data_IF_576387561904
#
_entry.id   IF_576387561904
#
_cell.length_a   1.000
_cell.length_b   1.000
_cell.length_c   1.000
_cell.angle_alpha   90.00
_cell.angle_beta   90.00
_cell.angle_gamma   90.00
#
_symmetry.space_group_name_H-M   'P 1'
#
loop_
_entity.id
_entity.type
_entity.pdbx_description
1 polymer ?
#
# COMPACT_ATOMS: atom_id res chain seq x y z
N UNK A 1 12.99 9.73 22.30
CA UNK A 1 14.40 10.87 22.20
C UNK A 1 14.52 10.36 20.45
N UNK A 2 14.41 8.88 20.17
CA UNK A 2 15.14 8.77 18.82
C UNK A 2 14.09 8.52 18.07
N UNK A 3 12.10 8.43 18.26
CA UNK A 3 11.35 8.35 17.21
C UNK A 3 11.16 9.98 17.31
N UNK A 4 11.37 10.58 17.94
CA UNK A 4 10.55 12.00 18.12
C UNK A 4 11.24 12.90 16.72
N UNK A 5 11.02 12.45 15.91
CA UNK A 5 11.55 13.27 14.60
C UNK A 5 12.56 13.87 14.63
N UNK A 6 13.44 14.22 15.53
CA UNK A 6 14.95 15.10 15.43
C UNK A 6 16.02 14.24 15.35
N UNK A 7 15.74 12.96 15.09
CA UNK A 7 17.15 11.99 14.28
C UNK A 7 16.70 11.50 12.99
N UNK A 8 16.59 11.71 11.80
CA UNK A 8 16.23 11.32 11.13
C UNK A 8 16.51 9.64 10.98
N UNK A 9 17.63 9.23 10.72
CA UNK A 9 18.57 8.28 10.58
C UNK A 9 18.10 7.45 11.76
N UNK A 10 17.94 7.95 13.09
CA UNK A 10 17.18 6.69 14.38
C UNK A 10 15.98 6.17 13.98
N UNK A 11 14.83 7.16 13.43
CA UNK A 11 13.89 6.77 13.18
C UNK A 11 13.73 4.96 12.15
N UNK A 12 14.66 4.97 11.42
CA UNK A 12 14.77 4.00 10.24
C UNK A 12 15.49 3.09 11.04
N UNK A 13 16.49 3.04 11.85
CA UNK A 13 17.07 1.95 12.34
C UNK A 13 16.35 1.54 13.25
N UNK A 14 15.55 2.25 14.15
CA UNK A 14 15.01 1.78 15.50
C UNK A 14 13.70 1.02 14.57
N UNK A 15 13.12 0.99 13.75
CA UNK A 15 11.86 0.57 13.10
C UNK A 15 12.82 -0.76 12.54
N UNK A 16 13.97 -1.16 12.10
CA UNK A 16 14.51 -2.27 11.60
C UNK A 16 14.52 -2.81 12.49
N UNK A 17 14.90 -2.46 14.00
CA UNK A 17 15.26 -3.42 15.17
C UNK A 17 14.49 -4.06 15.41
N UNK A 18 13.24 -3.44 15.76
CA UNK A 18 11.91 -3.73 16.14
C UNK A 18 11.33 -4.84 14.98
N UNK A 19 11.45 -4.48 13.45
CA UNK A 19 10.98 -5.33 13.04
C UNK A 19 11.47 -6.80 12.99
N UNK A 20 12.92 -6.61 13.28
CA UNK A 20 14.02 -7.86 13.60
C UNK A 20 13.57 -9.29 14.57
N UNK A 21 13.21 -7.83 15.33
CA UNK A 21 12.63 -8.70 17.03
C UNK A 21 11.00 -9.57 16.76
N UNK A 22 10.03 -8.54 15.89
CA UNK A 22 9.18 -9.06 15.93
C UNK A 22 9.33 -10.42 14.80
N UNK A 23 10.41 -10.96 14.17
CA UNK A 23 10.53 -11.88 13.15
C UNK A 23 10.14 -12.84 13.48
N UNK A 24 9.33 -13.52 13.19
CA UNK A 24 8.85 -15.04 13.55
C UNK A 24 7.93 -15.32 14.92
N UNK A 25 7.98 -13.85 15.34
CA UNK A 25 6.93 -13.85 16.55
C UNK A 25 5.58 -12.89 15.95
N UNK A 26 4.69 -13.44 17.01
CA UNK A 26 3.62 -12.40 17.25
C UNK A 26 3.89 -10.84 18.07
N UNK A 27 4.16 -10.03 17.30
CA UNK A 27 4.37 -8.66 18.32
C UNK A 27 2.84 -7.80 18.42
N UNK A 28 1.82 -8.10 18.15
CA UNK A 28 0.69 -7.63 18.22
C UNK A 28 -0.15 -7.36 19.84
N UNK A 29 0.91 -7.69 21.32
CA UNK A 29 0.53 -7.60 22.20
C UNK A 29 1.72 -7.21 22.97
N UNK A 30 2.78 -6.63 22.42
CA UNK A 30 4.15 -6.31 23.04
C UNK A 30 4.24 -4.59 23.12
N UNK A 31 3.85 -4.10 24.16
CA UNK A 31 4.02 -3.05 24.65
C UNK A 31 4.77 -1.47 24.22
N UNK A 32 6.09 -2.22 23.87
CA UNK A 32 7.06 -1.94 23.64
C UNK A 32 7.09 -1.38 21.94
N UNK A 33 6.52 -2.26 21.27
CA UNK A 33 5.77 -2.15 19.73
C UNK A 33 5.06 -0.92 19.38
N UNK A 34 3.60 -1.28 20.59
CA UNK A 34 2.74 -0.14 20.38
C UNK A 34 3.33 1.27 20.50
N UNK A 35 4.18 1.41 21.69
CA UNK A 35 4.90 2.66 21.91
C UNK A 35 5.86 3.08 20.74
N UNK A 36 6.70 2.40 20.38
CA UNK A 36 7.27 2.99 19.36
C UNK A 36 5.87 3.05 18.12
N UNK A 37 5.19 2.67 17.70
CA UNK A 37 4.51 2.98 16.44
C UNK A 37 3.59 4.54 17.03
N UNK A 38 3.36 4.56 18.28
CA UNK A 38 2.80 5.83 18.67
C UNK A 38 3.37 6.39 18.65
N UNK A 39 4.77 6.70 19.30
CA UNK A 39 6.01 8.15 18.79
C UNK A 39 5.87 8.21 17.78
N UNK A 40 6.10 6.89 16.19
CA UNK A 40 6.13 7.73 15.03
C UNK A 40 4.99 8.44 14.56
N UNK A 41 3.43 7.94 15.33
CA UNK A 41 2.83 8.58 15.02
C UNK A 41 2.05 9.82 14.96
N UNK A 42 3.19 10.89 16.06
CA UNK A 42 2.86 11.70 17.08
C UNK A 42 3.77 12.25 15.99
N UNK A 43 4.55 12.06 14.51
CA UNK A 43 5.45 12.72 14.34
C UNK A 43 4.57 13.33 12.89
N UNK A 44 3.66 12.75 12.11
CA UNK A 44 2.70 12.65 11.36
C UNK A 44 1.88 13.96 11.30
N UNK A 45 1.17 14.40 12.55
CA UNK A 45 0.37 15.45 12.78
C UNK A 45 -0.94 15.28 12.03
N UNK A 46 -1.70 16.52 11.93
CA UNK A 46 -2.90 16.26 11.59
C UNK A 46 -3.21 16.02 10.30
N UNK A 47 -3.60 14.75 9.66
CA UNK A 47 -3.80 14.70 7.96
C UNK A 47 -2.34 14.41 7.53
N UNK A 48 -1.19 13.94 8.23
CA UNK A 48 -0.16 14.39 7.40
C UNK A 48 0.35 15.61 7.31
N UNK A 49 -0.30 16.32 7.42
CA UNK A 49 -0.02 18.03 7.59
C UNK A 49 1.06 18.59 8.59
N UNK A 50 2.17 18.19 8.19
CA UNK A 50 3.06 18.67 9.30
C UNK A 50 4.42 20.03 8.50
N UNK A 51 4.91 20.75 9.37
CA UNK A 51 5.93 21.83 8.46
C UNK A 51 7.35 20.63 8.44
N UNK A 52 7.45 19.78 8.61
CA UNK A 52 8.43 18.66 8.98
C UNK A 52 8.46 17.51 7.76
N UNK A 53 7.91 17.73 6.38
CA UNK A 53 7.63 16.99 5.89
C UNK A 53 8.44 15.63 5.56
N UNK A 54 9.92 16.03 5.56
CA UNK A 54 10.80 14.71 5.87
C UNK A 54 10.20 14.03 7.08
N UNK A 55 10.09 14.25 8.22
CA UNK A 55 9.86 13.35 9.20
C UNK A 55 8.23 12.70 9.06
N UNK A 56 7.62 13.15 8.42
CA UNK A 56 6.27 12.51 7.95
C UNK A 56 7.02 11.48 7.23
N UNK A 57 6.93 11.87 5.91
CA UNK A 57 8.01 10.35 5.15
C UNK A 57 8.56 9.48 5.92
N UNK A 58 9.31 9.70 6.80
CA UNK A 58 10.10 8.65 7.35
C UNK A 58 9.30 7.72 8.38
N UNK A 59 8.70 8.56 9.12
CA UNK A 59 7.42 8.23 10.05
C UNK A 59 6.63 7.02 9.48
N UNK A 60 5.58 7.38 8.06
CA UNK A 60 5.29 6.19 7.47
C UNK A 60 5.75 4.96 7.35
N UNK A 61 6.97 5.16 6.24
CA UNK A 61 8.52 3.96 6.29
C UNK A 61 8.63 3.32 7.30
N UNK A 62 8.79 4.09 8.45
CA UNK A 62 9.25 3.33 9.47
C UNK A 62 7.73 2.19 9.81
N UNK A 63 6.96 2.69 10.18
CA UNK A 63 5.31 1.97 10.72
C UNK A 63 5.32 1.09 9.59
N UNK A 64 5.82 1.47 8.53
CA UNK A 64 5.61 0.42 7.24
C UNK A 64 6.58 -1.02 7.05
N UNK A 65 7.39 -0.51 7.56
CA UNK A 65 9.07 -1.44 8.56
C UNK A 65 8.35 -2.55 9.47
N UNK A 66 7.93 -1.40 10.61
CA UNK A 66 7.09 -2.32 11.84
C UNK A 66 6.27 -3.62 11.51
N UNK A 67 5.40 -3.23 10.72
CA UNK A 67 4.17 -3.95 10.37
C UNK A 67 3.56 -4.56 11.27
N UNK A 68 3.13 -3.38 12.14
CA UNK A 68 1.89 -3.60 13.17
C UNK A 68 1.11 -1.81 13.12
N UNK A 69 0.31 -2.35 13.33
CA UNK A 69 -0.82 -0.66 12.96
C UNK A 69 -1.22 0.01 14.66
N UNK A 70 -1.68 -1.13 15.43
CA UNK A 70 -2.39 -0.92 16.55
C UNK A 70 -3.74 0.04 16.47
N UNK A 71 -4.43 0.12 15.41
CA UNK A 71 -5.58 1.08 15.33
C UNK A 71 -5.16 2.50 14.55
N UNK A 72 -3.99 2.05 14.02
CA UNK A 72 -3.73 3.39 13.15
C UNK A 72 -4.09 3.64 11.48
N UNK A 73 -4.96 2.43 11.45
CA UNK A 73 -5.31 2.43 10.04
C UNK A 73 -5.89 3.71 9.58
N UNK A 74 -6.55 4.54 10.62
CA UNK A 74 -7.81 5.72 9.82
C UNK A 74 -6.55 6.72 9.53
N UNK A 75 -5.70 6.73 10.23
CA UNK A 75 -4.61 7.60 10.32
C UNK A 75 -3.87 7.91 8.91
N UNK A 76 -3.51 6.36 8.67
CA UNK A 76 -2.66 6.02 7.27
C UNK A 76 -3.85 6.65 6.37
N UNK A 77 -5.24 6.16 6.37
CA UNK A 77 -5.99 6.29 5.51
C UNK A 77 -6.15 7.77 4.98
N UNK A 78 -6.10 8.81 5.97
CA UNK A 78 -5.88 10.06 5.83
C UNK A 78 -5.10 10.86 5.35
N UNK A 79 -3.57 10.32 5.37
CA UNK A 79 -2.58 10.66 5.35
C UNK A 79 -2.72 10.52 3.49
N UNK A 80 -2.52 9.17 2.75
CA UNK A 80 -2.53 9.16 1.67
C UNK A 80 -4.12 9.65 0.90
N UNK A 81 -5.37 9.81 1.40
CA UNK A 81 -6.27 10.95 1.14
C UNK A 81 -5.96 12.37 0.47
N UNK A 82 -5.00 12.49 1.44
CA UNK A 82 -5.06 14.28 1.70
C UNK A 82 -4.13 15.00 0.54
N UNK A 83 -4.73 15.23 -0.43
CA UNK A 83 -4.44 16.05 -1.88
C UNK A 83 -3.34 17.06 -1.18
N UNK A 84 -3.35 17.35 -0.07
CA UNK A 84 -2.46 18.87 -0.39
C UNK A 84 -1.07 18.37 0.59
N UNK A 85 -0.64 17.22 0.87
CA UNK A 85 0.32 16.66 1.05
C UNK A 85 0.92 15.79 0.03
N UNK A 86 2.56 16.04 -0.02
CA UNK A 86 3.62 15.47 -1.26
C UNK A 86 3.10 13.72 -1.87
N UNK A 87 3.05 13.54 -2.90
CA UNK A 87 2.69 12.66 -3.49
C UNK A 87 3.75 11.33 -2.54
N UNK A 88 4.43 12.16 -2.27
CA UNK A 88 5.62 10.62 -2.03
C UNK A 88 5.30 10.56 -0.64
N UNK A 89 4.59 11.12 0.19
CA UNK A 89 4.26 11.04 1.88
C UNK A 89 3.08 10.01 1.89
N UNK A 90 1.89 10.39 0.82
CA UNK A 90 0.87 9.37 0.63
C UNK A 90 1.27 8.18 0.08
N UNK A 91 2.47 8.10 -1.10
CA UNK A 91 2.22 6.48 -1.10
C UNK A 91 3.48 5.78 -0.41
N UNK A 92 4.43 6.83 0.81
CA UNK A 92 4.67 6.26 1.81
C UNK A 92 3.30 5.52 2.60
N UNK A 93 2.09 6.26 2.91
CA UNK A 93 1.11 5.95 4.05
C UNK A 93 0.41 4.53 2.88
N UNK A 94 0.06 4.48 1.88
CA UNK A 94 -0.11 2.95 1.16
C UNK A 94 1.11 1.93 1.38
N UNK A 95 2.03 2.18 1.27
CA UNK A 95 3.27 1.58 1.41
C UNK A 95 3.50 0.90 3.29
N UNK A 96 2.86 1.76 4.18
CA UNK A 96 2.98 0.73 4.93
C UNK A 96 1.86 0.04 5.63
N UNK A 97 1.04 -0.43 4.68
CA UNK A 97 -0.14 -1.84 4.70
C UNK A 97 0.75 -2.60 4.26
N UNK A 98 1.86 -2.78 3.43
CA UNK A 98 2.75 -3.88 2.84
C UNK A 98 3.00 -5.18 3.54
N UNK A 99 3.07 -4.51 5.17
CA UNK A 99 3.50 -6.25 5.68
C UNK A 99 2.61 -6.17 7.16
N UNK A 100 1.93 -5.67 7.03
CA UNK A 100 0.21 -5.45 7.93
C UNK A 100 -0.47 -7.07 8.06
N UNK A 101 -0.82 -7.22 9.28
CA UNK A 101 -1.42 -9.03 8.83
C UNK A 101 -2.83 -8.60 8.07
N UNK A 102 -3.14 -9.68 6.94
CA UNK A 102 -4.23 -9.48 6.37
C UNK A 102 -6.12 -8.78 7.12
N UNK A 103 -5.94 -8.83 8.83
CA UNK A 103 -7.08 -9.00 9.10
C UNK A 103 -7.88 -7.07 9.75
N UNK A 104 -6.05 -6.71 9.04
CA UNK A 104 -6.43 -5.04 9.10
C UNK A 104 -7.29 -5.06 8.06
N UNK A 105 -8.31 -3.76 7.82
CA UNK A 105 -9.09 -3.24 7.33
C UNK A 105 -8.34 -2.84 5.74
N UNK A 106 -8.84 -2.84 4.65
CA UNK A 106 -8.22 -2.21 3.51
C UNK A 106 -8.95 -1.99 2.33
N UNK A 107 -10.60 -1.58 3.40
CA UNK A 107 -11.55 -1.49 1.82
C UNK A 107 -11.49 0.26 1.63
N UNK A 108 -10.50 0.42 2.00
CA UNK A 108 -10.76 2.30 1.37
C UNK A 108 -9.63 2.55 0.21
N UNK A 109 -8.48 1.40 0.46
CA UNK A 109 -7.86 1.49 -0.28
C UNK A 109 -8.38 0.59 -1.61
N UNK A 110 -9.00 0.38 -1.46
CA UNK A 110 -10.01 0.21 -2.76
C UNK A 110 -11.28 0.97 -3.38
N UNK A 111 -11.06 2.20 -2.97
CA UNK A 111 -11.74 3.36 -3.10
C UNK A 111 -10.85 4.46 -3.71
N UNK A 112 -9.31 4.49 -3.59
CA UNK A 112 -8.27 4.57 -3.65
C UNK A 112 -8.23 4.56 -5.01
N UNK A 113 -7.93 2.94 -5.27
CA UNK A 113 -7.72 2.25 -6.62
C UNK A 113 -8.69 2.73 -7.84
N UNK A 114 -9.93 2.73 -7.56
CA UNK A 114 -11.47 2.80 -8.36
C UNK A 114 -11.40 3.84 -8.33
N UNK A 115 -11.04 5.27 -8.21
CA UNK A 115 -11.02 6.77 -8.24
C UNK A 115 -10.16 7.02 -9.40
N UNK A 116 -10.98 7.18 -10.93
CA UNK A 116 -10.20 7.51 -11.88
C UNK A 116 -9.69 9.03 -11.65
N UNK A 117 -10.07 9.64 -10.86
CA UNK A 117 -9.31 11.25 -10.98
C UNK A 117 -8.28 11.49 -9.78
N UNK A 118 -7.85 10.04 -9.50
CA UNK A 118 -6.60 9.97 -8.46
C UNK A 118 -5.64 9.66 -9.05
N UNK A 119 -4.20 10.22 -8.84
CA UNK A 119 -3.13 10.08 -9.48
C UNK A 119 -2.90 8.73 -9.59
N UNK A 120 -2.06 8.64 -10.72
CA UNK A 120 -1.71 7.22 -11.31
C UNK A 120 -0.88 6.70 -10.01
N UNK A 121 0.12 7.17 -10.00
CA UNK A 121 0.88 6.17 -9.04
C UNK A 121 0.09 5.85 -7.55
N UNK A 122 -0.31 6.60 -7.00
CA UNK A 122 -1.25 6.51 -5.94
C UNK A 122 -2.47 5.22 -6.30
N UNK A 123 -3.14 5.56 -7.43
CA UNK A 123 -4.10 4.26 -7.37
C UNK A 123 -2.91 2.47 -7.85
N UNK A 124 -1.96 2.83 -8.56
CA UNK A 124 -1.14 1.76 -8.91
C UNK A 124 -0.46 1.29 -7.30
N UNK A 125 -0.29 1.97 -6.66
CA UNK A 125 -0.48 1.68 -5.46
C UNK A 125 -0.93 0.87 -4.48
N UNK A 126 -2.10 1.99 -3.93
CA UNK A 126 -3.37 1.14 -3.23
C UNK A 126 -3.83 -0.22 -4.08
N UNK A 127 -3.41 -0.41 -5.31
CA UNK A 127 -4.10 -1.50 -5.98
C UNK A 127 -3.45 -2.10 -5.36
N UNK A 128 -1.78 -2.40 -5.55
CA UNK A 128 -0.47 -3.63 -4.81
C UNK A 128 -1.39 -3.77 -3.38
N UNK A 129 -1.51 -2.30 -2.50
CA UNK A 129 -1.79 -2.85 -1.25
C UNK A 129 -2.95 -3.84 -1.27
N UNK A 130 -4.18 -3.44 -2.24
CA UNK A 130 -5.24 -4.64 -2.07
C UNK A 130 -4.88 -5.90 -1.94
N UNK A 131 -3.76 -6.03 -3.49
CA UNK A 131 -3.71 -7.43 -3.72
C UNK A 131 -2.59 -7.67 -2.96
N UNK A 132 -2.34 -7.58 -1.94
CA UNK A 132 -1.53 -8.11 -0.86
C UNK A 132 -2.72 -9.08 0.27
N UNK A 133 -3.25 -8.74 0.61
CA UNK A 133 -4.34 -9.67 0.78
C UNK A 133 -5.73 -9.78 0.28
N UNK A 134 -5.99 -10.18 -1.12
CA UNK A 134 -6.75 -9.67 -2.07
C UNK A 134 -8.19 -11.18 -1.57
N UNK A 135 -9.11 -10.50 -1.49
CA UNK A 135 -10.30 -11.60 -1.62
C UNK A 135 -11.24 -11.89 -2.78
N UNK A 136 -12.07 -13.08 -2.90
CA UNK A 136 -12.74 -13.05 -4.41
C UNK A 136 -13.30 -11.58 -4.72
N UNK A 137 -14.40 -11.26 -3.72
CA UNK A 137 -15.06 -10.34 -4.01
C UNK A 137 -14.09 -8.72 -4.56
N UNK A 138 -12.85 -8.35 -3.99
CA UNK A 138 -12.05 -7.50 -4.10
C UNK A 138 -11.23 -8.05 -5.53
N UNK A 139 -10.85 -8.91 -6.15
CA UNK A 139 -10.60 -9.67 -7.00
C UNK A 139 -11.93 -9.18 -8.29
N UNK A 140 -12.76 -9.25 -8.30
CA UNK A 140 -14.21 -8.79 -9.02
C UNK A 140 -14.07 -7.69 -8.88
N UNK A 141 -13.84 -6.72 -8.24
CA UNK A 141 -13.83 -5.14 -8.41
C UNK A 141 -12.96 -4.79 -9.07
N UNK A 142 -11.68 -5.61 -9.16
CA UNK A 142 -10.66 -4.85 -9.92
C UNK A 142 -11.15 -5.43 -11.44
N UNK A 143 -11.10 -6.61 -11.49
CA UNK A 143 -11.85 -6.66 -12.86
C UNK A 143 -12.68 -5.70 -13.31
N UNK A 144 -13.82 -5.06 -12.68
CA UNK A 144 -14.53 -4.35 -13.13
C UNK A 144 -14.24 -2.58 -12.97
N UNK A 145 -13.07 -2.70 -12.48
CA UNK A 145 -12.14 -0.96 -12.73
C UNK A 145 -11.63 -1.58 -13.61
N UNK A 146 -10.98 -2.48 -13.87
CA UNK A 146 -10.05 -2.50 -15.54
C UNK A 146 -10.77 -2.49 -16.24
N UNK A 147 -11.83 -2.73 -16.28
CA UNK A 147 -12.58 -3.39 -17.80
C UNK A 147 -12.93 -2.11 -17.88
N UNK A 148 -13.28 -0.55 -17.23
CA UNK A 148 -13.81 0.44 -17.23
C UNK A 148 -12.60 1.34 -17.35
N UNK A 149 -11.16 1.08 -17.11
CA UNK A 149 -10.12 1.70 -17.23
C UNK A 149 -9.58 2.54 -18.08
N UNK A 150 -9.39 3.77 -18.40
CA UNK A 150 -8.98 4.42 -19.54
C UNK A 150 -7.68 5.14 -19.92
N UNK A 151 -6.98 4.77 -19.10
CA UNK A 151 -5.18 5.30 -18.16
C UNK A 151 -4.55 3.97 -18.91
N UNK A 152 -4.06 3.61 -19.61
CA UNK A 152 -3.44 3.06 -20.20
C UNK A 152 -2.00 2.47 -19.58
N UNK A 153 -1.25 3.76 -19.17
CA UNK A 153 -0.29 3.42 -17.98
C UNK A 153 -1.16 2.21 -16.62
N UNK A 154 -1.94 2.77 -15.78
CA UNK A 154 -2.49 1.73 -14.59
C UNK A 154 -2.89 0.37 -15.87
N UNK A 155 -3.67 0.33 -16.27
CA UNK A 155 -3.98 -0.62 -17.14
C UNK A 155 -3.30 -1.61 -17.75
N UNK A 156 -2.43 -1.77 -18.17
CA UNK A 156 -1.50 -2.56 -18.73
C UNK A 156 -0.04 -2.87 -17.54
N UNK A 157 -0.09 -2.34 -16.26
CA UNK A 157 0.72 -2.22 -15.35
C UNK A 157 -0.17 -3.58 -14.34
N UNK A 158 -1.56 -3.40 -14.17
CA UNK A 158 -2.48 -4.36 -13.31
C UNK A 158 -2.18 -5.29 -14.27
N UNK A 159 -3.07 -5.08 -15.38
CA UNK A 159 -2.85 -6.42 -16.29
C UNK A 159 -1.36 -7.38 -16.16
N UNK A 160 -0.35 -6.49 -16.28
CA UNK A 160 1.08 -7.70 -16.43
C UNK A 160 1.04 -8.27 -15.18
N UNK A 161 0.91 -7.62 -13.72
CA UNK A 161 0.75 -7.95 -12.47
C UNK A 161 -0.41 -9.19 -12.47
N UNK A 162 -1.32 -8.97 -12.72
CA UNK A 162 -2.42 -10.17 -12.52
C UNK A 162 -1.72 -11.44 -13.64
N UNK A 163 -0.92 -10.63 -14.48
CA UNK A 163 -0.76 -12.02 -15.76
C UNK A 163 0.62 -12.80 -14.71
N UNK A 164 1.77 -12.11 -13.99
CA UNK A 164 2.59 -13.02 -13.56
C UNK A 164 1.82 -13.78 -12.10
N UNK A 165 1.33 -13.16 -11.85
CA UNK A 165 0.21 -13.88 -10.71
C UNK A 165 -0.76 -15.38 -10.96
N UNK A 166 -0.72 -15.22 -12.16
CA UNK A 166 -1.86 -16.11 -13.03
C UNK A 166 -0.94 -17.38 -12.82
N UNK A 167 0.50 -17.27 -12.88
CA UNK A 167 1.33 -18.38 -13.53
C UNK A 167 2.00 -19.00 -11.97
N UNK A 168 1.97 -18.03 -10.53
CA UNK A 168 1.81 -18.80 -9.39
C UNK A 168 0.97 -19.20 -8.63
N UNK A 169 1.59 -19.62 -7.17
CA UNK A 169 0.49 -20.24 -6.46
C UNK A 169 -0.39 -19.68 -5.68
N UNK A 170 -0.81 -18.48 -5.95
CA UNK A 170 -1.58 -17.79 -5.13
C UNK A 170 -2.83 -18.20 -5.04
N UNK A 171 -3.48 -18.08 -3.80
CA UNK A 171 -4.47 -18.95 -3.08
C UNK A 171 -5.71 -18.81 -4.75
N UNK A 172 -5.86 -16.99 -4.90
CA UNK A 172 -7.19 -16.78 -5.67
C UNK A 172 -6.70 -16.41 -7.41
N UNK A 173 -5.92 -17.51 -7.35
CA UNK A 173 -5.18 -17.99 -8.75
C UNK A 173 -6.34 -18.30 -9.77
N UNK A 174 -7.90 -18.49 -9.71
CA UNK A 174 -8.72 -19.35 -10.49
C UNK A 174 -9.35 -17.85 -10.79
N UNK A 175 -9.73 -16.98 -9.91
CA UNK A 175 -10.50 -15.55 -10.24
C UNK A 175 -9.73 -15.12 -11.54
N UNK A 176 -8.16 -14.77 -10.47
CA UNK A 176 -7.52 -13.77 -11.32
C UNK A 176 -7.09 -14.36 -12.97
N UNK A 177 -6.99 -16.00 -12.83
CA UNK A 177 -7.23 -16.57 -14.28
C UNK A 177 -8.16 -16.36 -14.92
N UNK A 178 -9.46 -16.06 -14.68
CA UNK A 178 -10.61 -15.51 -15.30
C UNK A 178 -10.22 -14.12 -16.10
N UNK A 179 -10.07 -13.12 -15.07
CA UNK A 179 -9.41 -11.80 -15.36
C UNK A 179 -8.65 -12.20 -16.76
N UNK A 180 -7.31 -12.85 -16.50
CA UNK A 180 -6.30 -12.83 -18.02
C UNK A 180 -6.69 -13.34 -18.82
N UNK A 181 -7.79 -14.55 -19.15
CA UNK A 181 -8.10 -15.27 -19.94
C UNK A 181 -9.05 -14.06 -20.65
N UNK A 182 -9.75 -12.80 -20.22
CA UNK A 182 -10.82 -11.85 -20.90
C UNK A 182 -9.85 -11.77 -22.59
N UNK A 183 -10.59 -12.04 -23.12
CA UNK A 183 -10.23 -11.02 -24.56
C UNK A 183 -10.31 -9.88 -24.79
N UNK A 184 -11.33 -9.10 -24.20
CA UNK A 184 -11.30 -7.60 -24.20
C UNK A 184 -10.04 -6.77 -23.74
N UNK A 185 -10.24 -7.27 -22.30
CA UNK A 185 -8.89 -6.89 -21.57
C UNK A 185 -6.96 -7.64 -22.10
N UNK A 186 -6.91 -8.49 -22.32
CA UNK A 186 -6.09 -8.89 -23.46
C UNK A 186 -5.98 -8.16 -24.92
N UNK A 187 -6.69 -7.50 -25.33
CA UNK A 187 -6.63 -7.25 -26.79
C UNK A 187 -6.32 -5.27 -25.91
N UNK A 188 -6.73 -4.92 -24.95
CA UNK A 188 -6.62 -3.52 -24.57
C UNK A 188 -5.50 -3.69 -24.18
N UNK A 189 -5.12 -4.82 -23.30
CA UNK A 189 -3.38 -4.32 -22.04
C UNK A 189 -2.26 -4.65 -22.91
N UNK A 190 -2.82 -6.35 -23.57
CA UNK A 190 -1.45 -7.41 -23.73
C UNK A 190 -0.53 -6.66 -24.72
N UNK A 191 0.10 -5.21 -25.03
CA UNK A 191 0.61 -4.61 -25.92
C UNK A 191 2.07 -4.18 -25.04
N UNK A 192 3.14 -5.01 -26.02
CA UNK A 192 4.39 -4.49 -25.19
C UNK A 192 5.11 -3.96 -23.80
N UNK A 193 5.49 -4.54 -23.24
CA UNK A 193 6.30 -4.58 -21.92
C UNK A 193 7.40 -3.73 -21.84
N UNK A 194 7.88 -3.30 -23.21
CA UNK A 194 8.61 -2.20 -23.10
C UNK A 194 8.34 -0.53 -23.73
N UNK A 195 7.26 -0.40 -23.56
CA UNK A 195 6.57 1.24 -23.52
C UNK A 195 5.90 1.94 -21.84
N UNK A 196 5.96 0.84 -20.79
CA UNK A 196 5.39 1.19 -19.43
C UNK A 196 6.47 0.29 -18.49
N UNK A 197 5.83 1.06 -17.42
CA UNK A 197 6.43 0.61 -16.23
C UNK A 197 5.97 -0.88 -16.02
N UNK A 198 6.75 -1.70 -15.66
CA UNK A 198 6.67 -3.41 -15.29
C UNK A 198 6.45 -3.77 -14.15
N UNK A 199 5.72 -4.58 -13.56
CA UNK A 199 5.48 -4.60 -11.90
C UNK A 199 6.51 -5.68 -11.64
#
# INVERSE_FOLDING_TARGET
PLLDGRYAQGILGVSALVRNFCNGKDCSGVPEVQTAVNKLSENLGENCFSSEDKNVILSLKAIGNIGYLFGKEDLLQACYRNPQIRTEARLAAIEAFRRVSCDVNREELMEAYSNYNEDTEIRIAAYLAVMKCPTISRIQEIKDVLLNEKINHVGSFIWTHLTALSKTKHPERREIRDIVSNLYLMNKFASDARKFSTA
#
